data_IF_400916635828
#
_entry.id   IF_400916635828
#
_cell.length_a   1.000
_cell.length_b   1.000
_cell.length_c   1.000
_cell.angle_alpha   90.00
_cell.angle_beta   90.00
_cell.angle_gamma   90.00
#
_symmetry.space_group_name_H-M   'P 1'
#
loop_
_entity.id
_entity.type
_entity.pdbx_description
1 polymer ?
#
# COMPACT_ATOMS: atom_id res chain seq x y z
N UNK A 1 2.44 42.04 15.38
CA UNK A 1 2.88 41.50 13.62
C UNK A 1 1.96 39.95 13.57
N UNK A 2 0.94 39.83 12.98
CA UNK A 2 -0.12 38.86 13.03
C UNK A 2 0.28 38.25 11.89
N UNK A 3 0.63 36.62 12.07
CA UNK A 3 0.92 35.83 11.08
C UNK A 3 0.03 34.82 11.19
N UNK A 4 -1.04 34.45 10.28
CA UNK A 4 -1.63 33.73 10.72
C UNK A 4 -2.16 32.06 9.45
N UNK A 5 -2.81 31.37 9.54
CA UNK A 5 -3.11 29.97 10.48
C UNK A 5 -2.33 28.91 9.52
N UNK A 6 -1.94 28.11 10.20
CA UNK A 6 -2.13 26.18 9.92
C UNK A 6 -2.90 25.88 8.91
N UNK A 7 -2.31 25.65 7.49
CA UNK A 7 -3.38 25.32 7.00
C UNK A 7 -3.59 23.64 7.01
N UNK A 8 -4.17 22.83 7.03
CA UNK A 8 -4.50 20.86 6.58
C UNK A 8 -4.70 21.38 5.67
N UNK A 9 -3.72 20.58 4.88
CA UNK A 9 -3.22 20.42 3.62
C UNK A 9 -4.36 19.16 3.31
N UNK A 10 -5.57 19.74 2.91
CA UNK A 10 -6.57 19.24 1.92
C UNK A 10 -6.37 18.53 0.60
N UNK A 11 -7.13 17.39 0.26
CA UNK A 11 -7.05 16.62 -0.97
C UNK A 11 -6.75 17.52 -2.08
N UNK A 12 -5.98 17.56 -3.57
CA UNK A 12 -5.67 18.16 -4.68
C UNK A 12 -5.38 19.96 -3.73
N UNK A 13 -3.96 19.65 -3.53
CA UNK A 13 -3.03 20.95 -3.25
C UNK A 13 -2.30 20.98 -4.53
N UNK A 14 -2.05 21.79 -5.03
CA UNK A 14 -1.65 22.05 -6.60
C UNK A 14 0.20 21.54 -6.27
N UNK A 15 0.96 21.58 -5.14
CA UNK A 15 1.95 21.39 -4.52
C UNK A 15 2.20 20.26 -4.12
N UNK A 16 1.15 19.07 -4.44
CA UNK A 16 1.86 17.59 -3.95
C UNK A 16 1.96 16.51 -5.19
N UNK A 17 2.60 15.78 -5.56
CA UNK A 17 2.91 14.81 -6.66
C UNK A 17 2.41 13.97 -6.71
N UNK A 18 2.39 13.42 -5.06
CA UNK A 18 1.94 11.63 -4.98
C UNK A 18 1.85 11.85 -3.16
N UNK A 19 0.69 11.13 -2.62
CA UNK A 19 0.72 10.47 -1.19
C UNK A 19 0.63 9.15 -1.05
N UNK A 20 1.15 8.89 -0.27
CA UNK A 20 1.45 7.64 0.78
C UNK A 20 0.82 8.11 2.04
N UNK A 21 -0.34 6.72 2.20
CA UNK A 21 -0.85 7.01 4.10
C UNK A 21 -0.03 5.66 4.74
N UNK A 22 0.81 6.07 6.16
CA UNK A 22 1.01 5.42 7.07
C UNK A 22 0.04 5.20 7.72
N UNK A 23 -0.01 3.36 7.82
CA UNK A 23 -1.45 2.76 8.43
C UNK A 23 -0.59 2.38 9.37
N UNK A 24 -1.05 2.29 10.86
CA UNK A 24 -0.55 1.37 11.97
C UNK A 24 -1.45 0.68 12.21
N UNK A 25 -0.85 -0.96 12.79
CA UNK A 25 -1.86 -1.81 13.25
C UNK A 25 -1.57 -1.92 14.51
N UNK A 26 -2.71 -1.32 15.37
CA UNK A 26 -2.77 -1.35 16.87
C UNK A 26 -2.34 -2.64 17.28
N UNK A 27 -0.94 -3.15 18.01
CA UNK A 27 -0.96 -4.41 18.79
C UNK A 27 -1.19 -4.74 19.32
N UNK A 28 -2.64 -4.24 20.47
CA UNK A 28 -3.74 -5.15 21.22
C UNK A 28 -5.09 -5.46 20.47
N UNK A 29 -5.61 -4.42 19.90
CA UNK A 29 -6.37 -4.34 18.84
C UNK A 29 -6.84 -4.58 17.82
N UNK A 30 -5.47 -5.31 17.08
CA UNK A 30 -5.21 -5.62 15.49
C UNK A 30 -5.92 -4.46 14.58
N UNK A 31 -6.53 -3.28 14.94
CA UNK A 31 -7.35 -2.37 14.38
C UNK A 31 -6.23 -1.95 13.43
N UNK A 32 -6.28 -1.49 12.12
CA UNK A 32 -5.47 -0.57 11.35
C UNK A 32 -6.26 0.42 11.34
N UNK A 33 -5.35 1.88 10.86
CA UNK A 33 -5.39 3.25 12.00
C UNK A 33 -4.88 3.83 10.96
N UNK A 34 -5.37 4.76 10.02
CA UNK A 34 -4.58 5.98 9.28
C UNK A 34 -3.75 6.41 9.70
N UNK A 35 -3.22 6.27 10.23
CA UNK A 35 -2.31 7.72 11.09
C UNK A 35 -1.21 8.32 10.87
N UNK A 36 -1.35 8.43 9.38
CA UNK A 36 -0.22 9.66 8.64
C UNK A 36 -0.06 9.73 7.63
N UNK A 37 0.52 10.77 6.76
CA UNK A 37 0.38 11.30 5.39
C UNK A 37 2.12 11.96 4.78
N UNK A 38 2.25 10.57 4.04
CA UNK A 38 3.61 11.29 3.49
C UNK A 38 3.65 11.61 1.90
N UNK A 39 3.59 12.94 1.60
CA UNK A 39 3.75 13.69 0.44
C UNK A 39 4.99 13.83 -0.11
N UNK A 40 4.85 13.98 -1.49
CA UNK A 40 6.13 14.22 -2.53
C UNK A 40 5.62 15.20 -3.13
N UNK A 41 6.31 16.19 -2.76
CA UNK A 41 6.03 18.08 -3.38
C UNK A 41 6.64 17.92 -4.95
N UNK A 42 5.38 18.67 -5.37
CA UNK A 42 6.21 19.18 -7.03
C UNK A 42 7.25 19.51 -7.19
N UNK A 43 8.31 20.24 -6.13
CA UNK A 43 9.73 20.77 -6.17
C UNK A 43 10.63 19.55 -5.52
N UNK A 44 10.27 18.31 -5.81
CA UNK A 44 11.04 17.54 -5.02
C UNK A 44 11.31 17.33 -3.45
N UNK A 45 10.81 17.95 -2.93
CA UNK A 45 10.98 17.91 -1.25
C UNK A 45 9.59 16.62 -1.06
N UNK A 46 9.59 16.51 0.43
CA UNK A 46 8.80 15.89 1.20
C UNK A 46 8.21 16.37 2.24
N UNK A 47 7.04 16.30 2.27
CA UNK A 47 6.03 16.30 3.45
C UNK A 47 5.08 15.36 4.39
N UNK A 48 5.39 15.02 5.81
CA UNK A 48 4.87 14.08 6.72
C UNK A 48 3.95 15.28 7.40
N UNK A 49 2.82 14.72 7.76
CA UNK A 49 1.40 15.33 8.52
C UNK A 49 1.32 13.62 9.52
N UNK A 50 0.86 13.79 10.53
CA UNK A 50 -0.09 12.99 11.20
C UNK A 50 -1.72 13.34 10.85
N UNK A 51 -2.51 12.11 10.69
CA UNK A 51 -3.79 12.17 10.95
C UNK A 51 -4.56 12.66 12.19
N UNK A 52 -6.12 13.14 11.71
CA UNK A 52 -6.87 13.26 12.90
C UNK A 52 -7.29 12.06 14.10
N UNK A 53 -7.28 10.75 12.94
CA UNK A 53 -7.01 9.20 13.43
C UNK A 53 -6.31 9.15 14.21
N UNK A 54 -5.21 9.39 13.77
CA UNK A 54 -3.51 9.37 14.75
C UNK A 54 -3.86 9.93 16.17
N UNK A 55 -4.84 11.27 16.24
CA UNK A 55 -5.09 12.12 17.41
C UNK A 55 -6.31 11.64 17.94
N UNK A 56 -6.82 10.86 17.77
CA UNK A 56 -8.12 10.62 18.38
C UNK A 56 -7.59 8.67 18.75
N UNK A 57 -6.61 8.15 18.36
CA UNK A 57 -6.56 6.66 18.88
C UNK A 57 -5.64 7.07 20.38
N UNK A 58 -6.31 6.69 21.45
CA UNK A 58 -5.67 6.74 22.61
C UNK A 58 -4.11 6.28 22.71
N UNK A 59 -4.06 5.16 22.20
CA UNK A 59 -2.64 3.89 22.36
C UNK A 59 -1.59 4.29 21.39
N UNK A 60 -1.90 5.43 20.56
CA UNK A 60 -1.19 5.65 19.23
C UNK A 60 0.19 6.84 20.15
N UNK A 61 1.42 6.44 19.77
CA UNK A 61 2.71 6.89 20.04
C UNK A 61 3.27 7.55 18.61
N UNK A 62 3.45 8.61 18.71
CA UNK A 62 4.05 9.65 17.89
C UNK A 62 5.89 8.87 17.11
N UNK A 63 5.95 8.73 16.14
CA UNK A 63 7.44 8.24 15.78
C UNK A 63 8.52 9.23 16.25
N UNK A 64 9.65 8.31 16.56
CA UNK A 64 11.22 8.97 17.05
C UNK A 64 10.90 10.52 16.42
N UNK A 65 10.91 10.16 14.85
CA UNK A 65 11.31 11.27 13.87
C UNK A 65 10.70 12.41 13.83
N UNK A 66 9.36 12.29 14.26
CA UNK A 66 8.13 13.35 13.99
C UNK A 66 7.11 13.56 15.91
N UNK A 67 7.86 13.86 16.72
CA UNK A 67 7.66 13.80 17.97
C UNK A 67 6.09 14.33 18.09
N UNK A 68 5.77 16.16 17.45
CA UNK A 68 4.88 16.80 17.23
C UNK A 68 3.69 15.96 16.62
N UNK A 69 2.13 15.68 17.18
CA UNK A 69 1.06 15.24 16.13
C UNK A 69 0.68 16.26 15.23
N UNK A 70 0.57 17.54 15.93
CA UNK A 70 0.45 18.99 15.31
C UNK A 70 0.91 19.57 14.11
N UNK A 71 2.27 18.62 14.32
CA UNK A 71 3.21 19.27 12.98
C UNK A 71 3.05 18.77 11.69
N UNK A 72 3.44 19.51 10.62
CA UNK A 72 3.50 19.02 9.56
C UNK A 72 5.26 19.03 9.19
N UNK A 73 5.78 17.99 8.91
CA UNK A 73 7.22 17.84 8.62
C UNK A 73 8.03 17.92 7.25
N UNK A 74 8.50 19.17 6.90
CA UNK A 74 8.96 19.04 5.47
C UNK A 74 10.60 18.91 5.50
N UNK A 75 10.90 18.47 4.23
CA UNK A 75 12.26 17.66 4.21
C UNK A 75 12.96 17.28 2.83
N UNK A 76 14.10 17.59 2.41
CA UNK A 76 14.65 17.98 1.28
C UNK A 76 14.53 16.71 0.80
N UNK A 77 14.77 15.75 1.59
CA UNK A 77 14.84 14.25 0.87
C UNK A 77 13.99 13.29 1.86
N UNK A 78 13.90 12.10 1.17
CA UNK A 78 13.07 10.72 1.94
C UNK A 78 13.21 10.76 3.40
N UNK A 79 12.32 11.10 4.69
CA UNK A 79 13.13 10.98 6.04
C UNK A 79 13.41 9.41 5.65
N UNK A 80 14.21 9.42 7.04
CA UNK A 80 14.95 8.17 7.43
C UNK A 80 14.02 7.19 7.99
N UNK A 81 13.25 7.59 8.74
CA UNK A 81 11.80 6.23 9.30
C UNK A 81 11.33 5.56 8.03
N UNK A 82 11.20 6.36 6.92
CA UNK A 82 10.54 5.40 5.43
C UNK A 82 11.79 5.14 4.66
N UNK A 83 12.74 5.72 4.68
CA UNK A 83 14.11 4.98 3.78
C UNK A 83 14.68 3.86 4.38
N UNK A 84 14.13 3.59 5.38
CA UNK A 84 14.69 2.29 6.16
C UNK A 84 13.57 0.82 5.81
N UNK A 85 12.63 1.62 5.27
CA UNK A 85 11.46 0.51 4.45
C UNK A 85 11.71 -0.11 3.34
N UNK A 86 12.76 0.95 2.84
CA UNK A 86 13.61 0.60 1.21
C UNK A 86 14.40 -0.73 1.15
N UNK A 87 14.74 -1.35 0.06
CA UNK A 87 15.84 -2.12 0.19
C UNK A 87 16.88 -1.58 -0.21
N UNK A 88 18.04 -1.70 0.10
CA UNK A 88 19.03 -1.13 -0.32
C UNK A 88 19.67 -1.36 -1.40
N UNK A 89 19.60 -0.43 -2.29
CA UNK A 89 20.18 -0.24 -4.10
C UNK A 89 21.45 -0.93 -4.21
N UNK A 90 22.13 -1.17 -3.07
CA UNK A 90 23.76 -1.84 -2.98
C UNK A 90 23.54 -3.68 -3.39
N UNK A 91 22.51 -4.45 -3.01
CA UNK A 91 22.00 -5.42 -3.03
C UNK A 91 22.42 -6.23 -4.31
N UNK A 92 23.18 -7.03 -4.67
CA UNK A 92 22.83 -7.73 -5.65
C UNK A 92 21.66 -8.09 -6.27
N UNK A 93 20.53 -8.58 -5.23
CA UNK A 93 19.26 -9.11 -5.57
C UNK A 93 18.53 -8.06 -6.10
N UNK A 94 19.00 -6.32 -5.77
CA UNK A 94 18.15 -5.29 -6.16
C UNK A 94 17.94 -5.26 -7.34
N UNK A 95 17.92 -5.83 -8.45
CA UNK A 95 17.39 -5.52 -9.84
C UNK A 95 16.09 -6.77 -9.73
N UNK A 96 16.51 -7.90 -9.61
CA UNK A 96 15.28 -8.92 -9.29
C UNK A 96 14.17 -8.53 -8.35
N UNK A 97 14.60 -7.86 -7.31
CA UNK A 97 13.48 -7.19 -6.79
C UNK A 97 12.49 -5.88 -7.57
N UNK A 98 13.22 -5.41 -8.02
CA UNK A 98 12.44 -4.50 -9.32
C UNK A 98 11.34 -5.23 -10.14
N UNK A 99 11.96 -6.16 -10.68
CA UNK A 99 11.33 -7.14 -11.70
C UNK A 99 9.95 -7.61 -10.98
N UNK A 100 10.09 -8.20 -10.02
CA UNK A 100 9.35 -8.57 -9.18
C UNK A 100 8.19 -8.05 -8.63
N UNK A 101 8.53 -6.33 -8.52
CA UNK A 101 7.43 -5.30 -8.56
C UNK A 101 7.22 -4.39 -9.44
N UNK A 102 7.46 -5.15 -10.66
CA UNK A 102 6.81 -4.79 -11.92
C UNK A 102 7.26 -3.38 -12.25
N UNK A 103 8.32 -2.98 -12.12
CA UNK A 103 9.49 -1.88 -12.09
C UNK A 103 10.51 -2.31 -12.90
N UNK A 104 10.12 -1.90 -14.59
CA UNK A 104 11.01 -2.24 -15.22
C UNK A 104 11.35 -1.23 -16.52
N UNK A 105 10.80 0.15 -15.62
CA UNK A 105 11.39 1.34 -16.22
C UNK A 105 12.58 2.19 -15.01
N UNK A 106 13.41 2.89 -15.50
CA UNK A 106 14.15 3.46 -14.27
C UNK A 106 13.34 4.57 -13.93
N UNK A 107 12.24 5.38 -14.77
CA UNK A 107 11.75 6.71 -14.58
C UNK A 107 10.53 6.14 -13.25
N UNK A 108 10.32 4.52 -13.02
CA UNK A 108 9.16 4.39 -12.02
C UNK A 108 9.94 3.97 -10.44
N UNK A 109 11.44 3.87 -10.86
CA UNK A 109 12.34 3.58 -9.80
C UNK A 109 12.31 4.62 -9.00
N UNK A 110 11.64 5.42 -8.31
CA UNK A 110 11.23 6.05 -7.21
C UNK A 110 11.15 5.58 -5.78
N UNK A 111 11.38 6.19 -4.75
CA UNK A 111 11.54 5.50 -3.58
C UNK A 111 10.08 5.43 -2.98
N UNK A 112 8.92 6.63 -3.82
CA UNK A 112 7.70 6.75 -3.37
C UNK A 112 6.81 5.50 -3.83
N UNK A 113 7.49 5.17 -5.47
CA UNK A 113 6.70 4.04 -5.93
C UNK A 113 7.36 2.62 -5.41
N UNK A 114 8.50 2.09 -4.71
CA UNK A 114 8.74 1.29 -3.92
C UNK A 114 8.15 0.95 -2.55
N UNK A 115 7.58 2.06 -2.15
CA UNK A 115 6.93 1.86 -1.17
C UNK A 115 5.63 1.95 -1.14
N UNK A 116 4.77 1.96 -2.36
CA UNK A 116 3.57 2.19 -2.32
C UNK A 116 3.76 0.89 -2.98
N UNK A 117 4.30 -0.14 -3.76
CA UNK A 117 4.19 -1.36 -4.25
C UNK A 117 4.39 -2.37 -2.90
N UNK A 118 5.46 -1.91 -1.76
CA UNK A 118 5.97 -3.45 -0.98
C UNK A 118 5.01 -3.17 0.17
N UNK A 119 4.17 -1.78 0.47
CA UNK A 119 3.59 -1.59 1.30
C UNK A 119 4.81 -1.04 2.47
N UNK A 120 6.06 -1.10 2.69
CA UNK A 120 7.26 -0.76 3.48
C UNK A 120 7.29 -1.38 4.79
N UNK A 121 6.73 -3.29 4.79
CA UNK A 121 6.58 -3.94 5.90
C UNK A 121 8.45 -3.44 6.48
N UNK A 122 8.07 -4.12 8.03
CA UNK A 122 9.27 -4.01 8.46
C UNK A 122 8.80 -5.16 9.79
N UNK A 123 9.76 -6.04 10.00
CA UNK A 123 9.86 -7.17 10.85
C UNK A 123 9.95 -6.40 12.58
N UNK A 124 10.44 -5.46 12.86
CA UNK A 124 10.54 -4.64 13.93
C UNK A 124 9.45 -3.63 14.20
N UNK A 125 8.53 -3.52 13.38
CA UNK A 125 6.83 -2.53 13.49
C UNK A 125 5.68 -3.29 13.17
N UNK A 126 4.77 -1.86 13.06
CA UNK A 126 3.13 -2.60 12.38
C UNK A 126 2.80 -1.52 11.84
N UNK A 127 3.53 -0.70 10.66
CA UNK A 127 3.26 -0.37 9.90
C UNK A 127 3.60 -0.29 8.68
N UNK A 128 1.96 -0.21 7.61
CA UNK A 128 2.56 -0.15 6.43
C UNK A 128 2.27 1.25 5.77
N UNK A 129 2.85 1.02 4.27
CA UNK A 129 2.60 2.56 3.64
C UNK A 129 1.24 2.05 2.13
N UNK A 130 0.46 2.68 2.41
CA UNK A 130 -0.75 2.83 1.06
C UNK A 130 -0.70 3.78 0.19
N UNK A 131 -0.92 3.24 -1.09
CA UNK A 131 -1.25 4.10 -1.91
C UNK A 131 -2.63 5.30 -1.01
N UNK A 132 -2.52 6.34 -1.73
CA UNK A 132 -4.12 7.16 -1.79
C UNK A 132 -4.91 6.93 -2.67
N UNK A 133 -5.88 6.22 -2.65
CA UNK A 133 -7.10 5.15 -3.33
C UNK A 133 -7.95 6.53 -3.84
N UNK A 134 -7.37 7.51 -4.49
CA UNK A 134 -7.47 8.86 -4.86
C UNK A 134 -8.14 8.30 -6.73
N UNK A 135 -9.42 8.57 -7.20
CA UNK A 135 -9.67 8.30 -8.50
C UNK A 135 -8.69 9.75 -9.36
N UNK A 136 -8.11 9.50 -10.88
CA UNK A 136 -7.55 9.70 -11.27
C UNK A 136 -8.44 11.04 -12.06
N UNK A 137 -8.29 11.62 -13.55
CA UNK A 137 -9.01 12.51 -14.00
C UNK A 137 -10.45 12.05 -14.79
N UNK A 138 -10.23 10.92 -15.10
CA UNK A 138 -11.00 10.06 -15.83
C UNK A 138 -11.92 9.49 -14.65
N UNK A 139 -11.19 9.42 -13.51
CA UNK A 139 -12.56 8.07 -12.42
C UNK A 139 -12.26 7.28 -11.78
N UNK A 140 -10.94 6.78 -12.52
CA UNK A 140 -10.04 6.04 -12.47
C UNK A 140 -9.01 5.57 -11.40
N UNK A 141 -9.36 4.53 -10.15
CA UNK A 141 -8.77 4.33 -9.18
C UNK A 141 -7.65 3.61 -9.56
N UNK A 142 -6.59 2.98 -9.10
CA UNK A 142 -5.20 2.55 -9.64
C UNK A 142 -4.69 2.12 -8.21
N UNK A 143 -4.25 1.17 -7.79
CA UNK A 143 -3.51 0.52 -6.83
C UNK A 143 -2.64 -0.87 -6.73
N UNK A 144 -1.85 -0.79 -6.18
CA UNK A 144 -1.17 -2.07 -6.18
C UNK A 144 -0.82 -2.71 -4.84
N UNK A 145 -0.67 -4.58 -4.52
CA UNK A 145 -0.69 -4.87 -3.28
C UNK A 145 0.22 -5.82 -3.52
N UNK A 146 1.36 -6.69 -2.97
CA UNK A 146 1.79 -8.09 -2.61
C UNK A 146 0.87 -8.78 -2.16
N UNK A 147 0.15 -9.90 -2.67
CA UNK A 147 -0.59 -11.14 -2.26
C UNK A 147 0.34 -11.40 -0.96
N UNK A 148 -0.67 -11.22 0.59
CA UNK A 148 0.05 -12.13 1.73
C UNK A 148 -0.57 -13.59 1.91
N UNK A 149 0.36 -14.25 2.73
CA UNK A 149 0.31 -15.82 2.53
C UNK A 149 0.38 -16.85 1.60
N UNK A 150 1.17 -15.68 0.38
CA UNK A 150 1.53 -17.25 -0.84
C UNK A 150 2.08 -18.67 -0.06
N UNK A 151 2.86 -18.38 0.82
CA UNK A 151 3.65 -19.24 1.10
C UNK A 151 2.78 -20.64 1.80
N UNK A 152 1.64 -20.61 2.08
CA UNK A 152 1.13 -21.35 3.01
C UNK A 152 -0.48 -22.26 2.03
N UNK A 153 -0.88 -21.30 1.07
CA UNK A 153 -1.76 -21.47 -0.54
C UNK A 153 -1.32 -22.18 -1.70
N UNK A 154 -0.27 -21.67 -1.81
CA UNK A 154 1.08 -22.32 -3.05
C UNK A 154 2.38 -21.88 -3.11
N UNK A 155 2.53 -23.37 -1.94
CA UNK A 155 4.08 -22.88 -1.30
C UNK A 155 4.93 -23.52 -2.01
N UNK A 156 4.77 -24.13 -3.45
CA UNK A 156 5.68 -23.86 -4.57
C UNK A 156 5.79 -23.40 -5.52
N UNK A 157 4.63 -22.52 -5.61
CA UNK A 157 4.38 -21.48 -6.62
C UNK A 157 3.91 -22.22 -8.33
N UNK A 158 3.16 -23.29 -7.82
CA UNK A 158 2.76 -24.50 -9.13
C UNK A 158 1.70 -23.74 -9.33
N UNK A 159 0.54 -23.25 -8.48
CA UNK A 159 -0.39 -22.49 -9.41
C UNK A 159 -0.46 -21.36 -9.42
N UNK A 160 0.56 -21.00 -9.23
CA UNK A 160 1.25 -18.74 -10.25
C UNK A 160 1.36 -19.32 -11.54
N UNK A 161 2.37 -20.46 -11.37
CA UNK A 161 3.23 -21.12 -12.70
C UNK A 161 1.98 -20.73 -13.74
N UNK A 162 0.97 -21.43 -13.52
CA UNK A 162 -0.15 -20.99 -14.80
C UNK A 162 -1.28 -19.66 -15.02
N UNK A 163 -0.58 -18.72 -14.42
CA UNK A 163 -1.02 -17.69 -14.56
C UNK A 163 -0.33 -16.49 -14.95
N UNK A 164 -0.40 -15.60 -16.50
CA UNK A 164 -0.23 -14.84 -16.71
C UNK A 164 -0.27 -13.64 -16.32
N UNK A 165 0.74 -12.97 -16.69
CA UNK A 165 0.24 -11.30 -16.01
C UNK A 165 -0.91 -10.59 -16.97
N UNK A 166 -1.51 -10.00 -16.07
CA UNK A 166 -2.49 -9.11 -16.52
C UNK A 166 -3.86 -9.91 -16.88
N UNK A 167 -3.68 -11.26 -15.90
CA UNK A 167 -4.96 -12.09 -16.05
C UNK A 167 -5.71 -11.68 -14.46
N UNK A 168 -7.09 -11.59 -14.97
CA UNK A 168 -7.73 -11.52 -13.92
C UNK A 168 -7.72 -12.17 -12.78
N UNK A 169 -8.11 -12.20 -11.83
CA UNK A 169 -8.10 -12.84 -10.27
C UNK A 169 -9.21 -12.61 -9.99
N UNK A 170 -10.02 -13.85 -9.12
CA UNK A 170 -11.29 -13.53 -8.55
C UNK A 170 -11.04 -13.68 -6.74
N UNK A 171 -11.52 -12.66 -6.24
CA UNK A 171 -11.49 -12.15 -4.79
C UNK A 171 -13.27 -13.29 -4.24
N UNK A 172 -12.55 -13.89 -3.49
CA UNK A 172 -13.74 -14.85 -2.54
C UNK A 172 -13.18 -14.78 -1.06
N UNK A 173 -14.72 -14.33 -0.23
CA UNK A 173 -14.60 -14.46 0.96
C UNK A 173 -14.10 -15.44 2.22
N UNK A 174 -13.69 -15.94 2.88
CA UNK A 174 -13.76 -17.08 3.58
C UNK A 174 -14.05 -16.18 5.43
N UNK A 175 -15.26 -16.79 5.18
CA UNK A 175 -15.91 -16.41 6.67
C UNK A 175 -15.46 -17.03 8.02
N UNK A 176 -15.20 -18.31 7.76
CA UNK A 176 -14.11 -19.02 9.09
C UNK A 176 -13.41 -19.19 8.90
N UNK A 177 -12.47 -18.23 8.29
CA UNK A 177 -11.19 -18.42 8.49
C UNK A 177 -10.56 -17.86 9.77
N UNK A 178 -9.79 -18.80 10.88
CA UNK A 178 -9.51 -18.55 12.16
C UNK A 178 -8.81 -17.39 13.04
N UNK A 179 -8.19 -16.83 11.54
CA UNK A 179 -7.68 -15.30 12.09
C UNK A 179 -8.25 -14.30 11.59
N UNK A 180 -8.78 -14.05 10.93
CA UNK A 180 -9.37 -12.82 10.20
C UNK A 180 -10.77 -13.29 9.93
N UNK A 181 -12.00 -12.79 9.92
CA UNK A 181 -13.41 -13.30 9.26
C UNK A 181 -13.43 -12.45 8.22
N UNK A 182 -12.48 -11.43 8.13
CA UNK A 182 -12.80 -10.72 6.88
C UNK A 182 -12.10 -10.88 6.03
N UNK A 183 -11.46 -11.96 6.19
CA UNK A 183 -10.14 -12.54 5.12
C UNK A 183 -10.67 -12.81 3.35
N UNK A 184 -10.25 -11.91 2.78
CA UNK A 184 -10.38 -12.02 0.89
C UNK A 184 -9.08 -13.11 0.61
N UNK A 185 -9.58 -14.25 0.26
CA UNK A 185 -8.68 -14.81 -0.73
C UNK A 185 -8.33 -14.09 -1.79
N UNK A 186 -7.34 -14.28 -2.70
CA UNK A 186 -7.33 -14.11 -4.02
C UNK A 186 -7.02 -15.32 -4.86
N UNK A 187 -7.68 -15.66 -6.03
CA UNK A 187 -8.17 -17.13 -6.46
C UNK A 187 -7.93 -16.73 -8.02
N UNK A 188 -7.17 -17.75 -8.57
CA UNK A 188 -6.64 -18.11 -10.14
C UNK A 188 -8.27 -18.24 -10.78
N UNK A 189 -7.84 -18.43 -12.00
CA UNK A 189 -9.16 -18.54 -12.94
C UNK A 189 -9.65 -19.92 -12.72
N UNK A 190 -8.73 -21.17 -12.22
CA UNK A 190 -9.32 -22.44 -11.59
C UNK A 190 -10.60 -22.45 -10.78
N UNK A 191 -10.97 -21.18 -9.67
CA UNK A 191 -11.13 -20.72 -8.54
C UNK A 191 -10.13 -21.40 -7.23
N UNK A 192 -8.97 -21.56 -7.58
CA UNK A 192 -8.04 -22.04 -6.82
C UNK A 192 -7.36 -20.90 -5.84
N UNK A 193 -7.61 -20.92 -4.62
CA UNK A 193 -6.74 -20.03 -3.76
C UNK A 193 -4.97 -19.99 -4.04
N UNK A 194 -4.32 -18.52 -4.26
CA UNK A 194 -3.02 -18.48 -4.32
C UNK A 194 -2.56 -17.42 -3.65
N UNK A 195 -3.25 -16.91 -2.43
CA UNK A 195 -2.63 -15.81 -1.53
C UNK A 195 -3.94 -14.93 -0.82
N UNK A 196 -3.99 -13.83 -0.16
CA UNK A 196 -4.88 -12.93 0.33
C UNK A 196 -4.78 -11.75 0.35
N UNK A 197 -5.63 -10.99 0.19
CA UNK A 197 -5.58 -9.11 0.16
C UNK A 197 -4.95 -9.62 1.71
N UNK A 198 -3.96 -8.51 1.07
CA UNK A 198 -3.90 -7.80 2.85
C UNK A 198 -4.75 -6.94 3.88
N UNK A 199 -4.67 -7.70 5.17
CA UNK A 199 -5.44 -7.01 6.12
C UNK A 199 -5.85 -5.72 6.51
N UNK A 200 -4.70 -4.93 5.93
CA UNK A 200 -4.98 -3.56 5.63
C UNK A 200 -5.35 -2.24 4.95
N UNK A 201 -5.63 -3.81 3.94
CA UNK A 201 -6.47 -3.27 2.53
C UNK A 201 -7.50 -3.60 2.51
N UNK A 202 -8.20 -4.47 3.58
CA UNK A 202 -9.75 -5.09 3.57
C UNK A 202 -10.67 -3.74 3.36
N UNK A 203 -10.34 -2.67 4.51
CA UNK A 203 -11.40 -1.85 4.52
C UNK A 203 -11.69 -0.90 3.50
N UNK A 204 -10.07 -0.73 2.91
CA UNK A 204 -10.55 0.55 1.41
C UNK A 204 -10.96 -0.40 0.35
N UNK A 205 -10.32 -1.72 0.21
CA UNK A 205 -11.61 -2.23 -0.69
C UNK A 205 -12.91 -2.54 -0.70
N UNK A 206 -13.63 -2.48 0.52
CA UNK A 206 -14.72 -3.00 1.03
C UNK A 206 -14.96 -1.64 0.37
N UNK A 207 -14.76 -0.69 0.84
CA UNK A 207 -15.22 1.20 0.11
C UNK A 207 -15.12 1.38 -1.15
N UNK A 208 -14.45 0.70 -1.50
CA UNK A 208 -14.15 0.75 -3.30
C UNK A 208 -14.96 -0.20 -3.94
N UNK A 209 -15.18 -1.29 -3.56
CA UNK A 209 -16.64 -1.95 -3.99
C UNK A 209 -17.87 -1.23 -3.70
N UNK A 210 -17.88 -0.71 -2.29
CA UNK A 210 -19.33 0.27 -2.35
C UNK A 210 -19.90 1.43 -2.60
N UNK A 211 -18.55 2.16 -3.60
CA UNK A 211 -18.38 3.22 -4.47
C UNK A 211 -18.27 3.06 -5.56
N UNK A 212 -17.89 2.07 -6.41
CA UNK A 212 -17.31 1.34 -7.84
C UNK A 212 -18.08 0.73 -8.44
N UNK A 213 -18.16 0.83 -9.29
CA UNK A 213 -18.96 -0.69 -10.51
C UNK A 213 -17.68 -0.91 -11.60
N UNK A 214 -17.14 -2.09 -11.03
CA UNK A 214 -16.23 -2.98 -12.02
C UNK A 214 -14.74 -3.04 -11.08
N UNK A 215 -15.28 -3.13 -9.98
CA UNK A 215 -13.65 -3.66 -9.42
C UNK A 215 -13.11 -4.74 -9.83
N UNK A 216 -11.65 -4.66 -10.32
CA UNK A 216 -10.82 -5.64 -11.12
C UNK A 216 -9.76 -5.60 -10.33
N UNK A 217 -9.59 -7.19 -9.77
CA UNK A 217 -8.32 -7.75 -9.23
C UNK A 217 -7.51 -8.34 -10.66
N UNK A 218 -6.18 -7.38 -10.79
CA UNK A 218 -5.73 -8.31 -12.06
C UNK A 218 -4.08 -8.46 -11.21
N UNK A 219 -3.57 -9.61 -11.83
CA UNK A 219 -2.17 -10.03 -11.46
C UNK A 219 -0.98 -9.20 -12.45
N UNK A 220 -0.51 -8.10 -11.91
CA UNK A 220 0.29 -7.33 -12.42
C UNK A 220 1.62 -7.94 -12.64
N UNK A 221 2.00 -8.70 -12.00
CA UNK A 221 3.05 -9.43 -12.10
C UNK A 221 3.06 -10.41 -10.91
N UNK A 222 3.50 -11.23 -12.47
CA UNK A 222 3.75 -13.09 -11.68
C UNK A 222 4.86 -13.37 -11.20
N UNK A 223 5.72 -13.78 -10.23
CA UNK A 223 7.15 -14.54 -9.94
C UNK A 223 7.47 -15.98 -9.13
N UNK A 224 6.69 -17.25 -10.14
CA UNK A 224 6.34 -18.36 -8.94
C UNK A 224 7.87 -18.89 -8.37
N UNK A 225 9.38 -18.28 -8.98
CA UNK A 225 10.28 -18.68 -8.18
C UNK A 225 11.15 -17.63 -7.15
N UNK A 226 10.53 -16.34 -7.03
CA UNK A 226 10.50 -15.54 -6.34
C UNK A 226 10.26 -15.82 -4.89
N UNK A 227 10.93 -15.19 -4.25
CA UNK A 227 10.59 -15.45 -2.49
C UNK A 227 8.83 -14.91 -2.44
N UNK A 228 8.53 -15.54 -1.68
CA UNK A 228 6.84 -15.92 -1.34
C UNK A 228 6.16 -14.94 -1.43
N UNK A 229 6.51 -13.77 -0.80
CA UNK A 229 5.82 -12.51 -0.38
C UNK A 229 6.11 -11.38 -1.80
N UNK A 230 7.05 -11.86 -2.65
CA UNK A 230 7.48 -11.22 -3.75
C UNK A 230 6.53 -11.96 -5.23
N UNK A 231 5.98 -13.00 -4.78
CA UNK A 231 5.44 -14.31 -6.03
C UNK A 231 4.38 -13.14 -6.95
N UNK A 232 3.21 -12.87 -6.03
CA UNK A 232 2.56 -12.10 -6.97
C UNK A 232 2.08 -10.90 -6.15
N UNK A 233 2.31 -9.57 -7.03
CA UNK A 233 2.20 -8.72 -7.19
C UNK A 233 0.65 -8.28 -7.89
N UNK A 234 -0.53 -8.00 -6.86
CA UNK A 234 -1.90 -7.64 -7.69
C UNK A 234 -2.31 -6.05 -7.84
N UNK A 235 -3.01 -5.76 -9.21
CA UNK A 235 -3.37 -4.27 -9.20
C UNK A 235 -4.83 -4.17 -9.06
N UNK A 236 -5.00 -3.56 -8.19
CA UNK A 236 -6.96 -2.79 -8.10
C UNK A 236 -7.04 -1.81 -9.46
N UNK A 237 -8.20 -2.34 -10.33
CA UNK A 237 -8.67 -1.11 -10.89
C UNK A 237 -10.15 -0.29 -10.48
N UNK A 238 -10.69 0.32 -10.52
CA UNK A 238 -11.72 0.58 -9.95
C UNK A 238 -12.03 1.85 -10.64
N UNK A 239 -13.83 1.60 -11.64
CA UNK A 239 -13.95 2.90 -11.77
C UNK A 239 -15.16 3.70 -10.80
N UNK A 240 -14.90 4.55 -10.37
CA UNK A 240 -15.85 5.16 -9.45
C UNK A 240 -16.53 6.25 -10.15
N UNK A 241 -18.03 6.41 -9.90
CA UNK A 241 -18.76 7.50 -10.25
C UNK A 241 -17.92 8.92 -9.97
N UNK A 242 -18.33 10.18 -10.75
CA UNK A 242 -17.72 11.36 -9.99
C UNK A 242 -18.73 11.29 -9.16
N UNK A 243 -18.30 12.19 -8.60
CA UNK A 243 -18.66 12.94 -6.92
C UNK A 243 -19.54 14.12 -7.54
#
# INVERSE_FOLDING_TARGET
MTDAPSRAVSIADPEVSRRLFLIWQNPESRQFIRVGALSELTDGRYAFAYTDDARAAADFYPLTQFPDLGRTYVSAGLPAFFVNRLMSRKRDSFPDYLHSLGIDSPDLDTPMELLARTGGPRATDTFHLVDDLVADADGVVTSRFLASGVRYLDADGARLACVEDGQRLQLRSEPDNPVNERAQLICVGSGEPVGYVPDWLLTDLEDLQARSSGLEIVAERVNPDAQPHLRLLCRIEARVSPR
#
